data_IF_067209252493
#
_entry.id   IF_067209252493
#
_cell.length_a   1.000
_cell.length_b   1.000
_cell.length_c   1.000
_cell.angle_alpha   90.00
_cell.angle_beta   90.00
_cell.angle_gamma   90.00
#
_symmetry.space_group_name_H-M   'P 1'
#
loop_
_entity.id
_entity.type
_entity.pdbx_description
1 polymer ?
#
# COMPACT_ATOMS: atom_id res chain seq x y z
N UNK A 1 14.36 21.04 1.24
CA UNK A 1 13.03 20.84 0.78
C UNK A 1 12.57 19.57 0.33
N UNK A 2 11.32 18.91 0.24
CA UNK A 2 11.27 17.38 -0.26
C UNK A 2 10.87 17.55 -1.44
N UNK A 3 11.00 16.19 -2.63
CA UNK A 3 10.35 16.12 -3.49
C UNK A 3 10.28 14.74 -3.49
N UNK A 4 9.92 14.33 -4.58
CA UNK A 4 10.19 13.07 -5.15
C UNK A 4 10.97 13.05 -6.30
N UNK A 5 12.11 12.52 -6.40
CA UNK A 5 13.07 12.40 -7.20
C UNK A 5 13.81 10.93 -7.53
N UNK A 6 14.71 10.95 -8.82
CA UNK A 6 15.79 10.08 -8.82
C UNK A 6 16.76 9.99 -8.19
N UNK A 7 17.27 8.83 -8.23
CA UNK A 7 18.41 8.19 -7.03
C UNK A 7 19.32 7.86 -8.28
N UNK A 8 20.91 7.84 -7.92
CA UNK A 8 21.98 7.07 -9.14
C UNK A 8 22.70 6.15 -8.52
N UNK A 9 21.78 5.93 -6.78
CA UNK A 9 22.21 4.79 -6.14
C UNK A 9 20.97 4.37 -5.83
N UNK A 10 20.67 2.68 -6.60
CA UNK A 10 19.35 2.20 -6.74
C UNK A 10 19.22 1.38 -5.66
N UNK A 11 20.13 0.91 -4.91
CA UNK A 11 19.87 -0.20 -3.73
C UNK A 11 19.75 0.94 -2.80
N UNK A 12 19.18 2.07 -2.81
CA UNK A 12 18.80 2.67 -1.68
C UNK A 12 16.95 2.73 -1.92
N UNK A 13 16.51 2.49 -2.82
CA UNK A 13 15.17 2.34 -3.22
C UNK A 13 14.88 1.25 -2.34
N UNK A 14 13.69 1.49 -2.03
CA UNK A 14 12.61 0.37 -1.14
C UNK A 14 13.63 0.22 0.27
N UNK A 15 14.14 1.43 1.17
CA UNK A 15 14.59 1.58 2.39
C UNK A 15 14.21 2.87 2.78
N UNK A 16 14.17 2.42 4.12
CA UNK A 16 13.38 3.70 5.07
C UNK A 16 14.87 4.67 5.80
N UNK A 17 15.25 5.30 4.57
CA UNK A 17 16.45 5.75 5.01
C UNK A 17 16.58 7.39 4.39
N UNK A 18 15.76 7.74 4.32
CA UNK A 18 15.57 8.69 3.65
C UNK A 18 15.35 10.02 5.06
N UNK A 19 15.95 11.23 4.67
CA UNK A 19 15.45 12.88 5.33
C UNK A 19 14.56 13.28 5.20
N UNK A 20 13.55 12.57 4.47
CA UNK A 20 12.22 12.87 4.09
C UNK A 20 12.00 13.17 2.53
N UNK A 21 12.59 12.78 1.65
CA UNK A 21 12.24 12.87 0.15
C UNK A 21 11.98 11.18 -0.39
N UNK A 22 11.13 11.35 -1.66
CA UNK A 22 10.45 9.61 -1.86
C UNK A 22 11.92 9.82 -2.81
N UNK A 23 12.39 8.17 -3.18
CA UNK A 23 13.24 8.08 -4.17
C UNK A 23 13.06 7.03 -5.11
N UNK A 24 12.77 7.35 -6.71
CA UNK A 24 12.70 6.55 -7.44
C UNK A 24 13.60 6.04 -8.34
N UNK A 25 13.61 4.84 -8.90
CA UNK A 25 14.68 4.60 -10.20
C UNK A 25 14.68 5.74 -11.01
N UNK A 26 15.86 6.08 -11.90
CA UNK A 26 16.16 7.40 -13.05
C UNK A 26 14.81 7.05 -14.05
N UNK A 27 14.13 5.73 -14.31
CA UNK A 27 13.55 5.62 -15.51
C UNK A 27 11.98 5.97 -15.27
N UNK A 28 12.01 5.18 -14.05
CA UNK A 28 10.52 5.67 -13.61
C UNK A 28 10.36 7.20 -13.31
N UNK A 29 11.58 8.11 -12.75
CA UNK A 29 10.95 9.33 -12.44
C UNK A 29 11.05 10.20 -13.81
N UNK A 30 11.74 10.20 -14.19
CA UNK A 30 11.53 10.32 -15.99
C UNK A 30 10.40 10.10 -16.48
N UNK A 31 9.52 8.89 -16.64
CA UNK A 31 8.32 8.88 -16.87
C UNK A 31 7.15 9.27 -15.94
N UNK A 32 6.93 9.61 -14.85
CA UNK A 32 6.74 10.56 -13.89
C UNK A 32 6.50 11.68 -14.25
N UNK A 33 7.71 12.09 -14.84
CA UNK A 33 7.74 13.56 -14.93
C UNK A 33 7.38 13.99 -16.36
N UNK A 34 7.15 12.81 -17.40
CA UNK A 34 6.73 13.24 -18.49
C UNK A 34 5.19 13.41 -18.78
N UNK A 35 4.70 12.93 -17.74
CA UNK A 35 2.86 12.58 -17.51
C UNK A 35 2.38 13.80 -16.41
N UNK A 36 3.60 14.73 -15.67
CA UNK A 36 2.97 15.47 -14.73
C UNK A 36 2.98 17.13 -15.19
N UNK A 37 1.87 17.51 -14.87
CA UNK A 37 2.11 18.73 -15.08
C UNK A 37 1.84 19.75 -14.23
N UNK A 38 2.45 21.15 -13.82
CA UNK A 38 3.05 22.09 -12.97
C UNK A 38 1.45 22.36 -12.26
N UNK A 39 1.10 22.34 -10.87
CA UNK A 39 -0.18 22.30 -10.33
C UNK A 39 -0.82 20.53 -10.17
N UNK A 40 -0.60 19.61 -10.24
CA UNK A 40 -0.62 18.48 -10.33
C UNK A 40 -0.37 17.89 -8.82
N UNK A 41 -1.90 17.70 -8.17
CA UNK A 41 -2.00 17.02 -7.06
C UNK A 41 -1.60 15.76 -6.44
N UNK A 42 -0.98 15.40 -5.77
CA UNK A 42 -1.02 13.92 -4.96
C UNK A 42 -1.18 13.77 -3.51
N UNK A 43 -1.68 12.47 -3.31
CA UNK A 43 -1.74 12.38 -1.18
C UNK A 43 -0.46 10.83 -1.38
N UNK A 44 -0.03 11.93 -0.10
CA UNK A 44 1.07 10.74 0.68
C UNK A 44 0.41 10.04 2.02
N UNK A 45 -0.26 8.93 1.70
CA UNK A 45 -0.87 8.36 2.65
C UNK A 45 0.18 7.02 3.21
N UNK A 46 -0.04 6.89 4.27
CA UNK A 46 0.80 5.75 4.97
C UNK A 46 -0.32 4.66 5.22
N UNK A 47 0.13 3.94 4.53
CA UNK A 47 -1.57 2.99 4.37
C UNK A 47 -1.18 0.92 4.98
N UNK A 48 -0.87 0.31 5.85
CA UNK A 48 -0.62 -0.82 5.80
C UNK A 48 -1.69 -1.77 5.72
N UNK A 49 -3.07 -1.33 5.48
CA UNK A 49 -4.18 -2.18 5.17
C UNK A 49 -4.60 -1.79 3.56
N UNK A 50 -5.06 -2.68 2.92
CA UNK A 50 -5.51 -2.27 1.49
C UNK A 50 -6.52 -3.64 1.13
N UNK A 51 -7.56 -3.43 1.07
CA UNK A 51 -8.49 -4.39 0.73
C UNK A 51 -8.98 -4.31 -1.18
N UNK A 52 -9.08 -5.20 -2.18
CA UNK A 52 -9.54 -4.31 -3.30
C UNK A 52 -9.92 -5.95 -3.97
N UNK A 53 -10.43 -5.81 -4.56
CA UNK A 53 -11.47 -6.04 -5.78
C UNK A 53 -10.87 -6.40 -7.03
N UNK A 54 -11.06 -7.75 -7.90
CA UNK A 54 -10.71 -7.80 -9.33
C UNK A 54 -11.88 -7.87 -10.12
N UNK A 55 -11.60 -7.93 -11.41
CA UNK A 55 -12.64 -7.81 -12.38
C UNK A 55 -13.90 -9.11 -12.52
N UNK A 56 -13.10 -9.90 -11.92
CA UNK A 56 -14.30 -11.27 -11.59
C UNK A 56 -15.08 -11.51 -10.06
N UNK A 57 -14.69 -10.47 -9.36
CA UNK A 57 -15.32 -10.22 -8.22
C UNK A 57 -14.62 -10.30 -6.82
N UNK A 58 -13.61 -11.03 -7.24
CA UNK A 58 -12.66 -12.01 -5.77
C UNK A 58 -12.19 -10.66 -4.81
N UNK A 59 -12.08 -11.08 -3.74
CA UNK A 59 -11.52 -9.99 -2.41
C UNK A 59 -10.28 -10.27 -2.40
N UNK A 60 -9.45 -9.28 -2.32
CA UNK A 60 -8.03 -9.64 -1.78
C UNK A 60 -7.42 -8.67 -0.91
N UNK A 61 -6.83 -9.02 -0.12
CA UNK A 61 -6.61 -8.37 1.52
C UNK A 61 -5.17 -8.35 1.23
N UNK A 62 -4.10 -7.09 1.42
CA UNK A 62 -2.90 -7.08 1.52
C UNK A 62 -2.31 -6.34 3.20
N UNK A 63 -1.63 -7.18 3.46
CA UNK A 63 -1.29 -6.30 5.19
C UNK A 63 -0.13 -6.13 4.85
N UNK A 64 0.57 -4.75 4.89
CA UNK A 64 1.90 -4.52 4.98
C UNK A 64 2.51 -4.10 6.21
N UNK A 65 4.24 -4.30 6.68
CA UNK A 65 4.60 -4.13 7.87
C UNK A 65 4.62 -2.67 8.31
N UNK A 66 4.34 -2.48 9.31
CA UNK A 66 4.12 -1.38 10.42
C UNK A 66 5.83 -0.60 10.92
N UNK A 67 6.47 -0.48 9.77
CA UNK A 67 7.92 0.22 9.87
C UNK A 67 7.72 1.38 10.36
N UNK A 68 6.73 2.21 10.57
CA UNK A 68 7.36 3.41 11.30
C UNK A 68 6.52 3.21 12.95
N UNK A 69 6.49 1.70 13.00
CA UNK A 69 5.05 1.85 14.66
C UNK A 69 4.23 2.37 14.91
N UNK A 70 3.21 2.81 14.34
CA UNK A 70 2.29 3.63 14.73
C UNK A 70 1.16 1.88 15.18
N UNK A 71 1.57 1.16 15.55
CA UNK A 71 0.57 0.43 16.17
C UNK A 71 -1.08 0.54 15.67
N UNK A 72 -0.61 -0.10 14.04
CA UNK A 72 -2.32 0.01 13.56
C UNK A 72 -2.61 -1.53 13.77
N UNK A 73 -4.03 -1.25 14.07
CA UNK A 73 -4.77 -2.39 14.41
C UNK A 73 -5.17 -2.56 12.40
N UNK A 74 -4.52 -4.20 12.47
CA UNK A 74 -4.54 -4.23 11.00
C UNK A 74 -6.11 -5.00 10.67
N UNK A 75 -6.90 -5.73 12.02
CA UNK A 75 -7.93 -6.57 12.07
C UNK A 75 -9.16 -5.24 12.03
N UNK A 76 -9.08 -4.01 12.44
CA UNK A 76 -9.95 -3.32 12.71
C UNK A 76 -10.11 -2.25 11.36
N UNK A 77 -8.60 -2.25 10.71
CA UNK A 77 -8.96 -1.47 9.73
C UNK A 77 -9.34 -2.30 8.43
N UNK A 78 -8.96 -3.69 8.20
CA UNK A 78 -9.74 -4.39 7.93
C UNK A 78 -11.17 -4.58 7.48
N UNK A 79 -11.65 -4.90 9.15
CA UNK A 79 -13.18 -4.92 8.81
C UNK A 79 -13.39 -3.68 8.52
N UNK A 80 -13.58 -1.59 9.02
CA UNK A 80 -13.97 -0.86 8.53
C UNK A 80 -13.08 -0.64 7.14
N UNK A 81 -12.63 -1.53 5.80
CA UNK A 81 -12.88 -1.43 4.70
C UNK A 81 -13.54 -2.22 4.27
N UNK A 82 -13.73 -3.35 4.60
CA UNK A 82 -14.95 -4.13 4.31
C UNK A 82 -16.35 -3.65 4.63
N UNK A 83 -16.43 -3.10 5.58
CA UNK A 83 -17.50 -2.51 6.31
C UNK A 83 -18.08 -1.11 4.87
N UNK A 84 -17.08 -0.55 4.98
CA UNK A 84 -16.64 0.96 3.60
C UNK A 84 -17.51 0.72 1.90
N UNK A 85 -16.59 -1.05 1.83
CA UNK A 85 -17.10 -1.62 0.52
C UNK A 85 -18.23 -2.09 0.40
N UNK A 86 -19.32 -2.33 1.82
CA UNK A 86 -20.30 -3.34 1.51
C UNK A 86 -19.83 -4.93 1.21
N UNK A 87 -18.83 -5.42 1.63
CA UNK A 87 -18.39 -6.77 1.31
C UNK A 87 -17.95 -7.94 2.64
N UNK A 88 -18.40 -7.34 3.42
CA UNK A 88 -18.46 -7.85 4.99
C UNK A 88 -18.51 -9.64 4.93
N UNK A 89 -19.91 -9.27 4.22
CA UNK A 89 -20.35 -11.38 4.20
C UNK A 89 -19.51 -12.19 3.06
N UNK A 90 -19.09 -11.48 2.21
CA UNK A 90 -18.12 -11.86 1.27
C UNK A 90 -16.74 -12.58 1.86
N UNK A 91 -16.62 -12.19 2.48
CA UNK A 91 -15.10 -11.95 3.16
C UNK A 91 -14.95 -13.67 3.92
N UNK A 92 -14.04 -14.37 3.87
CA UNK A 92 -13.31 -15.91 4.65
C UNK A 92 -12.96 -14.82 5.59
N UNK A 93 -12.84 -14.76 7.17
CA UNK A 93 -11.96 -13.70 8.26
C UNK A 93 -11.08 -14.65 8.86
N UNK A 94 -11.02 -16.39 8.66
CA UNK A 94 -9.90 -16.61 8.70
C UNK A 94 -8.76 -16.80 7.99
N UNK A 95 -8.83 -16.35 6.70
CA UNK A 95 -8.07 -16.20 5.64
C UNK A 95 -7.44 -15.13 6.08
N UNK A 96 -8.24 -14.01 6.50
CA UNK A 96 -7.67 -12.30 6.78
C UNK A 96 -6.51 -12.64 8.01
N UNK A 97 -7.39 -13.60 8.51
CA UNK A 97 -6.28 -13.70 10.05
C UNK A 97 -5.19 -14.06 9.77
N UNK A 98 -4.94 -15.31 8.66
CA UNK A 98 -3.53 -15.41 8.00
C UNK A 98 -2.51 -14.29 7.45
N UNK A 99 -3.25 -13.49 6.75
CA UNK A 99 -3.03 -12.50 6.04
C UNK A 99 -2.24 -11.50 7.08
N UNK A 100 -2.86 -11.48 8.28
CA UNK A 100 -2.79 -10.25 9.04
C UNK A 100 -1.40 -10.80 9.73
N UNK A 101 -1.24 -12.47 10.07
CA UNK A 101 -0.27 -12.63 10.52
C UNK A 101 0.68 -12.76 9.96
N UNK A 102 1.24 -12.69 8.75
CA UNK A 102 2.35 -13.05 7.75
C UNK A 102 2.92 -11.05 7.64
N UNK A 103 2.29 -10.53 7.82
CA UNK A 103 2.28 -8.99 6.75
C UNK A 103 3.21 -9.05 5.67
N UNK A 104 3.43 -10.26 4.90
CA UNK A 104 3.90 -10.34 3.65
C UNK A 104 4.04 -8.93 2.96
N UNK A 105 3.37 -8.13 2.76
CA UNK A 105 2.99 -7.14 1.70
C UNK A 105 2.63 -7.44 0.32
N UNK A 106 1.78 -8.77 0.45
CA UNK A 106 1.42 -9.53 -0.91
C UNK A 106 0.35 -9.48 -0.61
N UNK A 107 -0.66 -9.24 -1.94
CA UNK A 107 -2.42 -9.73 -2.03
C UNK A 107 -2.74 -10.57 -1.91
N UNK A 108 -3.55 -11.39 -1.02
CA UNK A 108 -4.04 -13.04 -0.89
C UNK A 108 -5.15 -12.58 -1.06
N UNK A 109 -6.05 -13.78 -1.78
CA UNK A 109 -7.61 -13.70 -1.74
C UNK A 109 -8.09 -14.14 -0.32
N UNK A 110 -8.71 -13.33 0.09
CA UNK A 110 -9.88 -13.69 1.16
C UNK A 110 -11.12 -13.54 0.61
N UNK A 111 -11.84 -13.67 -0.32
CA UNK A 111 -13.05 -14.38 -0.70
C UNK A 111 -13.17 -15.78 0.23
N UNK A 112 -14.82 -15.64 0.31
CA UNK A 112 -15.66 -17.04 0.63
C UNK A 112 -15.58 -18.15 0.04
#
# INVERSE_FOLDING_TARGET
GYGIHGTSAPMCIYQFRSHGCIRLHPEDIEKLFSYLKRGFQGELAYKTVLLGQDDQGKLFLEVNPDIYRKNINALEQARRLADSYGVKERIDWSRVATVIESREGIAREVSL
#
